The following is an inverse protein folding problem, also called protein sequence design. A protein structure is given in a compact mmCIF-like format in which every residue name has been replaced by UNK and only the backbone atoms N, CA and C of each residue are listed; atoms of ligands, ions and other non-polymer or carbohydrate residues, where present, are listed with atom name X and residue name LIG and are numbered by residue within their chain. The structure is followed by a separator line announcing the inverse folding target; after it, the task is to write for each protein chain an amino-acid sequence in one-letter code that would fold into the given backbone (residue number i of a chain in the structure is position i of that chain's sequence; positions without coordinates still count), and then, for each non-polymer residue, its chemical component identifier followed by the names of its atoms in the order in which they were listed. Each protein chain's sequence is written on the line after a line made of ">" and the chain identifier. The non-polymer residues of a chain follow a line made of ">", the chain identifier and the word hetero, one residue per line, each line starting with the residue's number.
data_IF_182642043276
#
_entry.id   IF_182642043276
#
_cell.length_a   1.000
_cell.length_b   1.000
_cell.length_c   1.000
_cell.angle_alpha   90.00
_cell.angle_beta   90.00
_cell.angle_gamma   90.00
#
_symmetry.space_group_name_H-M   'P 1'
#
loop_
_entity.id
_entity.type
_entity.pdbx_description
1 polymer ?
#
# COMPACT_ATOMS: atom_id res chain seq x y z
N UNK A 1 -74.56 58.53 30.95
CA UNK A 1 -73.08 59.30 30.33
C UNK A 1 -71.76 57.89 30.36
N UNK A 2 -71.92 56.46 29.57
CA UNK A 2 -70.35 55.71 30.60
C UNK A 2 -69.96 55.34 28.79
N UNK A 3 -70.52 55.49 27.45
CA UNK A 3 -70.06 54.28 26.26
C UNK A 3 -69.37 54.99 25.38
N UNK A 4 -69.24 56.64 25.11
CA UNK A 4 -68.61 57.10 24.43
C UNK A 4 -67.13 57.31 24.65
N UNK A 5 -66.80 56.70 25.74
CA UNK A 5 -65.03 56.56 25.52
C UNK A 5 -64.75 55.03 24.92
N UNK A 6 -65.59 53.76 25.09
CA UNK A 6 -64.69 52.49 24.95
C UNK A 6 -64.86 52.25 23.44
N UNK A 7 -64.97 52.79 22.69
CA UNK A 7 -65.07 52.94 21.31
C UNK A 7 -63.51 53.15 20.68
N UNK A 8 -62.86 54.57 21.27
CA UNK A 8 -61.40 54.64 20.98
C UNK A 8 -60.51 53.99 21.26
N UNK A 9 -60.69 53.66 22.37
CA UNK A 9 -59.90 52.49 23.48
C UNK A 9 -59.99 51.28 22.28
N UNK A 10 -60.66 50.67 22.18
CA UNK A 10 -60.65 49.36 21.17
C UNK A 10 -60.27 49.38 20.14
N UNK A 11 -60.29 50.91 19.47
CA UNK A 11 -59.71 51.14 18.19
C UNK A 11 -58.02 51.03 18.30
N UNK A 12 -57.52 51.82 19.26
CA UNK A 12 -56.24 52.11 20.00
C UNK A 12 -55.63 50.69 20.07
N UNK A 13 -56.43 49.84 20.79
CA UNK A 13 -55.58 48.86 20.88
C UNK A 13 -55.81 47.40 19.50
N UNK A 14 -57.01 47.75 18.76
CA UNK A 14 -56.57 47.22 17.60
C UNK A 14 -55.87 47.55 16.21
N UNK A 15 -55.67 48.99 16.16
CA UNK A 15 -54.31 49.37 15.50
C UNK A 15 -53.15 49.28 16.28
N UNK A 16 -52.50 49.09 17.35
CA UNK A 16 -51.51 48.50 18.37
C UNK A 16 -51.19 47.21 17.86
N UNK A 17 -52.50 45.95 17.84
CA UNK A 17 -52.25 44.89 17.42
C UNK A 17 -51.71 44.38 16.16
N UNK A 18 -52.66 44.97 14.98
CA UNK A 18 -52.16 45.34 13.69
C UNK A 18 -50.88 45.80 13.39
N UNK A 19 -50.58 46.89 13.72
CA UNK A 19 -49.12 47.51 13.87
C UNK A 19 -47.79 46.65 14.37
N UNK A 20 -48.14 45.83 15.51
CA UNK A 20 -47.40 44.56 16.10
C UNK A 20 -47.26 43.68 14.98
N UNK A 21 -48.65 42.92 14.68
CA UNK A 21 -48.42 41.85 13.60
C UNK A 21 -47.57 42.52 12.42
N UNK A 22 -47.93 43.50 11.96
CA UNK A 22 -47.45 44.34 10.37
C UNK A 22 -46.04 44.60 10.80
N UNK A 23 -45.53 44.25 12.14
CA UNK A 23 -43.91 44.70 11.73
C UNK A 23 -43.11 43.10 12.33
N UNK A 24 -44.03 42.30 13.03
CA UNK A 24 -43.42 41.17 12.82
C UNK A 24 -43.34 39.96 11.49
N UNK A 25 -44.29 40.48 10.29
CA UNK A 25 -44.21 40.31 9.05
C UNK A 25 -43.18 40.95 8.33
N UNK A 26 -43.45 42.27 8.03
CA UNK A 26 -42.43 43.18 7.54
C UNK A 26 -40.74 43.03 7.71
N UNK A 27 -40.66 42.80 9.27
CA UNK A 27 -39.43 42.63 9.95
C UNK A 27 -39.07 41.25 10.58
N UNK A 28 -39.13 40.43 9.72
CA UNK A 28 -39.15 38.40 10.16
C UNK A 28 -37.45 39.01 10.59
N UNK A 29 -37.33 37.96 11.90
CA UNK A 29 -35.96 38.42 12.48
C UNK A 29 -35.19 37.67 11.73
N UNK A 30 -33.88 38.32 10.92
CA UNK A 30 -32.88 38.22 10.09
C UNK A 30 -32.37 37.83 11.20
N UNK A 31 -32.22 36.44 11.45
CA UNK A 31 -30.58 35.98 12.12
C UNK A 31 -29.96 35.97 10.95
N UNK A 32 -28.79 36.50 10.89
CA UNK A 32 -28.05 35.99 9.74
C UNK A 32 -27.02 34.90 10.65
N UNK A 33 -27.17 33.70 10.22
CA UNK A 33 -26.05 32.74 10.52
C UNK A 33 -24.66 33.47 10.17
N UNK A 34 -23.96 33.59 11.62
CA UNK A 34 -22.67 34.51 11.63
C UNK A 34 -21.58 33.22 11.35
N UNK A 35 -21.06 32.86 10.37
CA UNK A 35 -20.26 31.90 9.83
C UNK A 35 -19.43 32.14 10.57
N UNK A 36 -19.22 32.73 11.59
CA UNK A 36 -17.72 33.27 12.70
C UNK A 36 -17.36 31.91 13.07
N UNK A 37 -18.11 31.29 13.86
CA UNK A 37 -18.04 29.93 14.54
C UNK A 37 -16.93 28.66 13.94
N UNK A 38 -18.24 28.87 12.48
CA UNK A 38 -17.12 27.98 11.25
C UNK A 38 -15.44 28.61 11.00
N UNK A 39 -15.42 30.02 10.51
CA UNK A 39 -14.26 30.47 10.42
C UNK A 39 -13.36 30.28 11.70
N UNK A 40 -13.12 30.40 12.80
CA UNK A 40 -12.79 30.28 14.24
C UNK A 40 -12.06 28.86 13.60
N UNK A 41 -13.45 27.73 13.82
CA UNK A 41 -12.86 26.14 13.58
C UNK A 41 -12.00 26.01 12.35
N UNK A 42 -12.25 26.39 11.28
CA UNK A 42 -11.06 26.60 10.19
C UNK A 42 -10.07 26.94 10.33
N UNK A 43 -9.93 28.03 11.03
CA UNK A 43 -8.90 28.69 11.71
C UNK A 43 -8.08 27.96 12.00
N UNK A 44 -8.38 27.37 13.85
CA UNK A 44 -7.87 26.15 14.21
C UNK A 44 -6.94 25.21 13.71
N UNK A 45 -8.25 24.64 12.82
CA UNK A 45 -8.01 23.23 11.75
C UNK A 45 -6.83 23.49 11.17
N UNK A 46 -6.33 24.51 10.31
CA UNK A 46 -5.59 25.28 9.35
C UNK A 46 -4.29 25.26 10.58
N UNK A 47 -4.38 25.75 11.46
CA UNK A 47 -2.93 26.19 12.73
C UNK A 47 -2.78 25.18 12.95
N UNK A 48 -3.41 24.16 13.66
CA UNK A 48 -2.88 22.56 14.12
C UNK A 48 -2.12 22.12 12.56
N UNK A 49 -2.76 22.08 11.67
CA UNK A 49 -2.16 21.06 10.22
C UNK A 49 -0.86 21.94 9.85
N UNK A 50 -0.53 22.94 10.02
CA UNK A 50 0.84 23.86 10.01
C UNK A 50 1.56 23.71 10.82
N UNK A 51 0.83 23.48 12.29
CA UNK A 51 2.20 23.23 13.16
C UNK A 51 2.71 21.88 13.28
N UNK A 52 1.61 20.67 12.93
CA UNK A 52 2.00 19.07 12.87
C UNK A 52 2.77 19.33 11.82
N UNK A 53 2.88 19.84 10.65
CA UNK A 53 3.83 20.31 9.63
C UNK A 53 5.57 20.69 10.03
N UNK A 54 5.29 22.09 10.51
CA UNK A 54 6.49 22.54 10.60
C UNK A 54 7.26 21.83 12.02
N UNK A 55 6.98 20.73 12.89
CA UNK A 55 7.74 20.31 13.80
C UNK A 55 7.73 18.57 13.03
N UNK A 56 7.68 18.60 11.87
CA UNK A 56 8.21 17.82 10.90
C UNK A 56 7.05 15.94 11.59
N UNK A 57 5.64 16.29 11.85
CA UNK A 57 5.14 14.96 12.44
C UNK A 57 3.81 14.72 11.93
N UNK A 58 3.48 15.45 10.47
CA UNK A 58 2.27 15.28 10.12
C UNK A 58 2.54 13.75 9.83
N UNK A 59 3.53 12.94 9.53
CA UNK A 59 3.22 11.69 8.89
C UNK A 59 3.23 10.36 10.11
N UNK A 60 3.89 10.93 10.73
CA UNK A 60 3.49 10.26 12.34
C UNK A 60 2.62 10.39 13.05
N UNK A 61 1.95 11.61 13.17
CA UNK A 61 0.55 12.13 13.64
C UNK A 61 -0.93 11.02 12.55
N UNK A 62 -0.80 11.36 11.22
CA UNK A 62 -0.84 10.37 10.09
C UNK A 62 -1.37 8.63 10.20
N UNK A 63 -0.27 8.08 10.75
CA UNK A 63 -0.18 6.86 10.98
C UNK A 63 -0.76 6.62 12.44
N UNK A 64 -0.87 7.09 13.22
CA UNK A 64 -0.81 7.07 14.91
C UNK A 64 -1.67 7.77 15.52
N UNK A 65 -2.85 7.30 15.69
CA UNK A 65 -4.04 8.11 16.53
C UNK A 65 -3.69 8.67 17.22
N UNK A 66 -3.19 7.88 18.46
CA UNK A 66 -2.71 8.31 20.10
C UNK A 66 -2.19 9.26 19.86
N UNK A 67 -1.21 9.25 18.96
CA UNK A 67 -0.34 10.44 18.85
C UNK A 67 -0.91 11.74 18.62
N UNK A 68 -1.86 11.64 17.50
CA UNK A 68 -2.68 12.67 17.16
C UNK A 68 -3.72 12.97 17.88
N UNK A 69 -4.48 12.07 19.07
CA UNK A 69 -5.35 12.54 20.07
C UNK A 69 -4.26 13.68 21.05
N UNK A 70 -2.90 12.79 21.43
CA UNK A 70 -1.73 13.68 22.23
C UNK A 70 -2.22 15.18 21.97
N UNK A 71 -1.87 15.40 20.46
CA UNK A 71 -1.48 16.47 20.28
C UNK A 71 -2.35 17.31 19.95
N UNK A 72 -3.75 16.90 19.34
CA UNK A 72 -4.90 17.80 19.05
C UNK A 72 -5.68 18.21 20.53
N UNK A 73 -5.90 17.25 21.71
CA UNK A 73 -6.38 17.52 22.86
C UNK A 73 -5.40 18.63 23.88
N UNK A 74 -4.03 18.62 23.40
CA UNK A 74 -3.04 19.76 23.95
C UNK A 74 -3.09 21.18 23.03
N UNK A 75 -3.43 21.19 21.81
CA UNK A 75 -3.92 22.07 20.74
C UNK A 75 -5.14 22.82 20.78
N UNK A 76 -6.13 21.89 21.23
CA UNK A 76 -7.53 22.07 20.70
C UNK A 76 -7.86 22.05 22.06
N UNK A 77 -9.15 23.03 22.28
CA UNK A 77 -9.85 23.71 23.36
C UNK A 77 -11.25 22.59 23.30
N UNK A 78 -11.33 22.09 24.84
CA UNK A 78 -12.03 20.53 25.07
C UNK A 78 -13.52 20.72 24.91
N UNK A 79 -13.81 21.78 23.99
CA UNK A 79 -15.76 21.91 23.71
C UNK A 79 -15.24 22.06 22.19
N UNK A 80 -14.44 21.12 21.24
CA UNK A 80 -14.23 21.25 19.85
C UNK A 80 -14.34 19.71 19.73
N UNK A 81 -15.15 18.60 19.01
CA UNK A 81 -14.77 17.72 18.57
C UNK A 81 -14.46 17.71 17.30
N UNK A 82 -13.31 16.23 17.23
CA UNK A 82 -12.26 16.19 15.67
C UNK A 82 -12.42 15.48 15.49
N UNK A 83 -12.14 14.97 14.12
CA UNK A 83 -12.11 13.63 13.09
C UNK A 83 -11.12 14.07 12.43
N UNK A 84 -10.55 12.96 11.72
CA UNK A 84 -9.41 13.10 10.55
C UNK A 84 -10.22 12.05 9.99
N UNK A 85 -9.24 12.42 8.25
CA UNK A 85 -9.79 11.67 7.29
C UNK A 85 -8.06 11.40 6.70
N UNK A 86 -7.87 10.29 5.98
CA UNK A 86 -6.26 10.23 5.45
C UNK A 86 -6.60 9.38 3.94
N UNK A 87 -5.59 10.21 2.74
CA UNK A 87 -6.00 9.48 1.47
C UNK A 87 -4.89 9.17 0.91
N UNK A 88 -4.47 7.85 0.17
CA UNK A 88 -3.66 7.52 -0.90
C UNK A 88 -2.10 7.19 -0.14
N UNK A 89 -2.85 6.53 1.11
CA UNK A 89 -1.65 5.66 2.01
C UNK A 89 -1.99 4.07 2.20
N UNK A 90 -0.85 3.56 2.56
CA UNK A 90 -1.22 2.07 2.55
C UNK A 90 -2.07 1.97 3.87
N UNK A 91 -2.67 1.02 4.25
CA UNK A 91 -3.72 1.03 5.54
C UNK A 91 -2.34 0.61 6.44
N UNK A 92 -2.37 0.50 7.63
CA UNK A 92 -1.74 0.19 8.87
C UNK A 92 -1.37 -1.04 9.02
N UNK A 93 -3.05 -1.95 9.28
CA UNK A 93 -3.62 -3.06 9.36
C UNK A 93 -3.90 -3.17 7.79
N UNK A 94 -3.74 -4.57 6.85
CA UNK A 94 -4.51 -4.89 5.99
C UNK A 94 -4.77 -6.14 5.65
N UNK A 95 -6.25 -6.67 6.15
CA UNK A 95 -6.54 -7.79 6.41
C UNK A 95 -6.80 -8.21 4.98
N UNK A 96 -6.00 -9.76 4.58
CA UNK A 96 -6.10 -10.64 3.33
C UNK A 96 -6.81 -11.73 3.72
N UNK A 97 -7.67 -11.71 2.99
CA UNK A 97 -8.81 -13.11 2.66
C UNK A 97 -7.79 -13.65 1.74
N UNK A 98 -7.81 -14.92 2.22
CA UNK A 98 -6.52 -15.98 1.15
C UNK A 98 -7.90 -17.33 0.96
N UNK A 99 -7.85 -18.16 -0.17
CA UNK A 99 -8.55 -19.20 -0.46
C UNK A 99 -7.36 -20.37 -0.56
N UNK A 100 -6.64 -20.58 0.44
CA UNK A 100 -5.55 -21.09 0.47
C UNK A 100 -5.76 -22.16 2.22
N UNK A 101 -4.61 -23.11 2.09
CA UNK A 101 -3.65 -24.09 2.82
C UNK A 101 -3.67 -23.33 4.05
N UNK A 102 -3.46 -23.66 5.32
CA UNK A 102 -3.16 -23.46 6.45
C UNK A 102 -1.45 -23.24 6.16
N UNK A 103 -0.68 -24.31 5.39
CA UNK A 103 0.59 -24.15 4.78
C UNK A 103 0.81 -22.79 4.26
N UNK A 104 0.01 -22.12 3.61
CA UNK A 104 0.13 -21.47 2.28
C UNK A 104 0.20 -20.14 3.17
N UNK A 105 -0.88 -20.10 4.42
CA UNK A 105 -1.08 -18.86 5.00
C UNK A 105 -0.16 -18.23 6.18
N UNK A 106 0.26 -19.71 6.37
CA UNK A 106 1.85 -19.70 7.49
C UNK A 106 2.66 -18.81 6.46
N UNK A 107 3.21 -20.07 5.43
CA UNK A 107 4.23 -19.26 4.28
C UNK A 107 3.63 -17.52 4.16
N UNK A 108 2.83 -17.62 3.82
CA UNK A 108 2.95 -16.43 3.38
C UNK A 108 2.87 -15.13 4.24
N UNK A 109 2.30 -15.44 5.54
CA UNK A 109 2.65 -15.03 6.52
C UNK A 109 3.83 -14.31 7.53
N UNK A 110 4.95 -15.68 6.71
CA UNK A 110 6.05 -15.28 7.00
C UNK A 110 6.82 -14.58 5.83
N UNK A 111 6.21 -14.71 4.34
CA UNK A 111 7.12 -13.64 3.63
C UNK A 111 6.83 -12.33 3.52
N UNK A 112 5.41 -11.58 3.90
CA UNK A 112 4.81 -10.32 3.88
C UNK A 112 4.19 -9.83 5.29
N UNK A 113 4.20 -11.50 5.99
CA UNK A 113 3.08 -10.81 7.53
C UNK A 113 3.52 -8.91 8.25
N UNK A 114 4.37 -8.64 7.89
CA UNK A 114 5.27 -7.63 8.16
C UNK A 114 6.24 -6.93 7.61
N UNK A 115 5.98 -5.63 7.23
CA UNK A 115 6.85 -4.49 6.56
C UNK A 115 6.89 -3.18 6.88
N UNK A 116 7.69 -2.73 6.55
CA UNK A 116 8.30 -1.81 6.91
C UNK A 116 8.40 -0.50 5.73
N UNK A 117 7.65 -0.05 5.52
CA UNK A 117 7.48 1.74 4.53
C UNK A 117 6.99 3.13 4.76
N UNK A 118 8.16 3.77 5.29
CA UNK A 118 8.63 5.16 5.23
C UNK A 118 8.49 5.54 7.21
N UNK A 119 9.00 4.43 7.89
CA UNK A 119 9.00 4.42 9.35
C UNK A 119 7.23 4.01 9.81
N UNK A 120 6.86 3.88 8.87
CA UNK A 120 5.59 2.89 9.55
C UNK A 120 5.72 1.61 9.29
N UNK A 121 5.70 0.61 10.36
CA UNK A 121 4.89 -0.57 10.15
C UNK A 121 3.56 -0.89 9.41
N UNK A 122 3.89 -1.97 8.55
CA UNK A 122 2.54 -2.41 7.63
C UNK A 122 2.28 -3.88 8.17
N UNK A 123 0.80 -4.37 8.75
CA UNK A 123 0.65 -5.43 9.26
C UNK A 123 0.14 -6.01 8.38
N UNK A 124 0.20 -7.49 7.54
CA UNK A 124 -0.95 -7.74 6.46
C UNK A 124 -1.03 -9.57 7.62
N UNK A 125 -2.29 -9.20 8.13
CA UNK A 125 -3.02 -10.17 8.59
C UNK A 125 -3.71 -10.88 7.68
N UNK A 126 -3.08 -12.29 7.41
CA UNK A 126 -3.61 -13.41 6.41
C UNK A 126 -4.57 -14.21 7.02
N UNK A 127 -5.76 -14.32 6.84
CA UNK A 127 -6.95 -15.15 6.94
C UNK A 127 -7.25 -15.96 5.98
N UNK A 128 -7.83 -17.14 6.27
CA UNK A 128 -8.01 -17.87 5.00
C UNK A 128 -9.64 -17.78 5.22
N UNK A 129 -9.95 -18.01 4.13
CA UNK A 129 -11.77 -17.39 3.52
C UNK A 129 -12.26 -18.46 2.36
N UNK A 130 -13.40 -18.25 2.94
CA UNK A 130 -14.09 -19.13 1.22
C UNK A 130 -14.02 -18.49 0.14
N UNK A 131 -14.65 -18.50 -0.76
CA UNK A 131 -15.28 -17.66 -2.11
C UNK A 131 -16.30 -16.96 -1.86
N UNK A 132 -17.11 -18.06 -1.07
CA UNK A 132 -18.89 -17.86 -0.88
C UNK A 132 -19.32 -17.98 0.21
N UNK A 133 -19.46 -17.46 1.45
CA UNK A 133 -19.30 -15.66 1.14
C UNK A 133 -17.76 -15.17 1.66
N UNK A 134 -17.19 -14.59 1.18
CA UNK A 134 -15.84 -13.89 0.73
C UNK A 134 -16.14 -12.83 2.68
N UNK A 135 -14.87 -13.54 3.38
CA UNK A 135 -14.32 -12.56 5.04
C UNK A 135 -14.06 -11.14 4.39
N UNK A 136 -14.75 -10.53 5.68
CA UNK A 136 -14.78 -9.25 5.19
C UNK A 136 -13.11 -8.71 5.84
N UNK A 137 -12.70 -8.01 4.33
CA UNK A 137 -10.95 -8.39 4.38
C UNK A 137 -10.66 -6.81 3.63
N UNK A 138 -9.80 -6.86 3.15
CA UNK A 138 -8.93 -5.55 1.98
C UNK A 138 -8.56 -5.81 0.85
N UNK A 139 -8.22 -7.20 0.68
CA UNK A 139 -7.46 -8.09 -0.39
C UNK A 139 -8.11 -9.45 -0.42
N UNK A 140 -8.25 -10.28 -1.37
CA UNK A 140 -8.94 -11.41 -1.47
C UNK A 140 -7.45 -12.49 -2.42
N UNK A 141 -7.12 -13.02 -1.95
CA UNK A 141 -6.13 -13.94 -2.74
C UNK A 141 -6.89 -15.46 -2.80
N UNK A 142 -6.75 -15.66 -4.25
CA UNK A 142 -7.84 -16.49 -4.68
C UNK A 142 -6.00 -17.66 -5.62
N UNK A 143 -5.42 -18.36 -4.67
CA UNK A 143 -4.51 -19.42 -4.77
C UNK A 143 -4.86 -20.83 -5.22
N UNK A 144 -4.69 -21.03 -6.78
CA UNK A 144 -4.61 -22.47 -7.49
C UNK A 144 -5.73 -22.16 -8.65
N UNK A 145 -5.84 -22.91 -8.79
CA UNK A 145 -6.71 -23.34 -9.66
C UNK A 145 -8.12 -23.48 -9.07
N UNK A 146 -8.91 -22.55 -9.29
CA UNK A 146 -10.62 -22.30 -9.40
C UNK A 146 -11.37 -21.99 -10.12
N UNK A 147 -12.50 -22.69 -10.37
CA UNK A 147 -13.24 -22.27 -11.81
C UNK A 147 -13.96 -20.75 -10.70
N UNK A 148 -14.09 -20.17 -11.69
CA UNK A 148 -15.13 -18.54 -10.61
C UNK A 148 -16.10 -18.29 -10.94
N UNK A 149 -16.75 -19.74 -11.99
CA UNK A 149 -18.03 -19.15 -12.15
C UNK A 149 -19.67 -19.26 -11.26
N UNK A 150 -19.23 -19.73 -10.09
CA UNK A 150 -20.02 -19.98 -9.13
C UNK A 150 -20.03 -18.81 -7.82
N UNK A 151 -18.58 -17.97 -8.39
CA UNK A 151 -18.33 -16.72 -7.07
C UNK A 151 -18.28 -15.61 -7.84
N UNK A 152 -18.51 -15.45 -9.01
CA UNK A 152 -18.72 -14.42 -10.03
C UNK A 152 -18.79 -12.82 -8.94
N UNK A 153 -20.45 -13.51 -8.47
CA UNK A 153 -21.52 -12.20 -8.13
C UNK A 153 -20.35 -11.82 -6.68
N UNK A 154 -20.04 -12.52 -6.09
CA UNK A 154 -19.58 -12.24 -4.85
C UNK A 154 -18.25 -11.64 -5.25
N UNK A 155 -17.68 -11.82 -5.77
CA UNK A 155 -16.05 -11.12 -5.95
C UNK A 155 -16.44 -10.13 -6.02
N UNK A 156 -17.07 -9.95 -7.29
CA UNK A 156 -18.08 -8.59 -7.94
C UNK A 156 -18.08 -7.28 -7.33
N UNK A 157 -19.08 -8.14 -5.88
CA UNK A 157 -19.48 -7.16 -4.86
C UNK A 157 -18.50 -7.15 -4.10
N UNK A 158 -17.74 -7.71 -3.93
CA UNK A 158 -16.40 -7.63 -2.89
C UNK A 158 -15.83 -6.79 -3.07
N UNK A 159 -15.35 -6.38 -4.61
CA UNK A 159 -14.81 -5.56 -5.56
C UNK A 159 -14.94 -4.48 -5.29
N UNK A 160 -16.26 -4.69 -5.55
CA UNK A 160 -17.27 -3.03 -5.51
C UNK A 160 -17.22 -1.89 -4.38
N UNK A 161 -16.65 -3.11 -3.00
CA UNK A 161 -16.89 -1.52 -2.09
C UNK A 161 -15.33 -1.10 -1.79
N UNK A 162 -14.50 -1.31 -3.14
CA UNK A 162 -13.11 -0.71 -2.88
C UNK A 162 -11.93 -1.94 -3.01
N UNK A 163 -12.46 -3.22 -2.61
CA UNK A 163 -11.17 -4.25 -2.02
C UNK A 163 -10.93 -4.76 -3.35
N UNK A 164 -9.46 -5.12 -3.41
CA UNK A 164 -8.69 -5.79 -4.28
C UNK A 164 -8.72 -7.50 -4.36
N UNK A 165 -8.41 -8.02 -5.61
CA UNK A 165 -8.37 -9.72 -5.58
C UNK A 165 -7.52 -9.89 -6.66
N UNK A 166 -6.20 -10.79 -6.10
CA UNK A 166 -5.12 -11.32 -6.30
C UNK A 166 -5.82 -12.99 -7.04
N UNK A 167 -5.59 -12.98 -8.14
CA UNK A 167 -5.37 -14.46 -8.75
C UNK A 167 -3.90 -15.09 -9.29
N UNK A 168 -3.57 -16.00 -8.44
CA UNK A 168 -2.25 -16.37 -8.52
C UNK A 168 -2.48 -18.09 -9.17
N UNK A 169 -2.36 -18.27 -10.08
CA UNK A 169 -2.54 -19.75 -10.76
C UNK A 169 -1.60 -19.87 -12.15
N UNK A 170 -1.31 -21.39 -12.25
CA UNK A 170 -0.90 -21.97 -13.58
C UNK A 170 -1.70 -22.15 -14.67
N UNK A 171 -1.95 -20.99 -15.82
CA UNK A 171 -3.37 -20.93 -16.02
C UNK A 171 -3.45 -22.41 -17.19
N UNK A 172 -4.94 -23.31 -16.27
CA UNK A 172 -5.71 -23.80 -17.80
C UNK A 172 -6.09 -22.51 -18.54
N UNK A 173 -7.53 -23.23 -19.47
CA UNK A 173 -8.01 -22.53 -19.71
C UNK A 173 -8.98 -21.75 -19.22
N UNK A 174 -8.95 -19.90 -18.73
CA UNK A 174 -9.90 -19.51 -17.82
C UNK A 174 -11.05 -19.41 -17.97
N UNK A 175 -11.96 -19.96 -17.21
CA UNK A 175 -13.48 -19.54 -17.27
C UNK A 175 -13.71 -18.45 -17.91
N UNK A 176 -14.87 -17.95 -17.96
CA UNK A 176 -15.89 -16.16 -18.45
C UNK A 176 -15.38 -15.30 -17.56
N UNK A 177 -16.03 -15.95 -16.39
CA UNK A 177 -15.85 -15.03 -15.18
C UNK A 177 -14.10 -14.70 -14.73
N UNK A 178 -13.30 -15.49 -14.65
CA UNK A 178 -11.72 -15.53 -14.46
C UNK A 178 -11.26 -14.72 -15.53
N UNK A 179 -11.28 -14.49 -16.63
CA UNK A 179 -11.56 -13.88 -18.24
C UNK A 179 -11.78 -12.40 -17.79
N UNK A 180 -13.24 -12.05 -17.17
CA UNK A 180 -13.71 -10.78 -16.85
C UNK A 180 -13.10 -10.30 -15.88
N UNK A 181 -12.74 -10.56 -14.47
CA UNK A 181 -12.17 -10.40 -13.35
C UNK A 181 -10.94 -9.72 -13.92
N UNK A 182 -10.26 -10.87 -14.10
CA UNK A 182 -8.50 -9.98 -14.29
C UNK A 182 -8.05 -10.02 -15.78
N UNK A 183 -9.40 -9.21 -16.62
CA UNK A 183 -9.26 -8.83 -18.08
C UNK A 183 -8.09 -9.90 -19.16
N UNK A 184 -8.31 -11.26 -18.99
CA UNK A 184 -7.39 -12.20 -19.49
C UNK A 184 -8.25 -12.88 -20.45
N UNK A 185 -7.14 -13.10 -21.72
CA UNK A 185 -8.06 -14.24 -22.49
C UNK A 185 -7.20 -14.86 -23.17
N UNK A 186 -7.38 -16.26 -23.65
CA UNK A 186 -6.46 -17.06 -24.19
C UNK A 186 -5.41 -16.10 -25.57
N UNK A 187 -4.49 -16.39 -25.36
CA UNK A 187 -3.54 -15.76 -26.93
C UNK A 187 -4.26 -15.99 -27.95
N UNK A 188 -4.51 -17.19 -28.20
CA UNK A 188 -5.52 -17.61 -29.28
C UNK A 188 -6.36 -16.85 -29.86
N UNK A 189 -7.81 -16.40 -28.32
CA UNK A 189 -8.68 -15.57 -28.82
C UNK A 189 -8.35 -13.85 -28.97
N UNK A 190 -6.74 -13.45 -28.23
CA UNK A 190 -6.77 -12.37 -28.95
C UNK A 190 -5.82 -11.85 -30.07
N UNK A 191 -4.83 -13.14 -30.54
CA UNK A 191 -4.31 -12.93 -31.47
C UNK A 191 -4.36 -13.88 -32.56
N UNK A 192 -4.84 -15.21 -32.44
CA UNK A 192 -5.24 -16.24 -33.38
C UNK A 192 -4.50 -17.16 -33.00
N UNK A 193 -4.81 -18.38 -33.38
CA UNK A 193 -3.81 -19.43 -33.11
C UNK A 193 -2.09 -19.75 -34.05
N UNK A 194 -2.01 -18.47 -35.21
CA UNK A 194 -0.94 -18.81 -35.95
C UNK A 194 0.08 -17.75 -35.21
N UNK A 195 -0.18 -17.08 -34.09
CA UNK A 195 1.01 -15.83 -33.48
C UNK A 195 0.96 -16.48 -31.53
N UNK A 196 0.37 -17.82 -31.26
CA UNK A 196 0.63 -18.14 -29.96
C UNK A 196 1.29 -19.43 -29.98
N UNK A 197 2.06 -19.94 -31.20
CA UNK A 197 3.07 -20.85 -30.83
C UNK A 197 4.44 -20.59 -29.51
N UNK A 198 4.51 -21.28 -29.13
CA UNK A 198 5.64 -20.74 -27.84
C UNK A 198 6.65 -20.22 -28.36
N UNK A 199 6.98 -19.37 -28.73
CA UNK A 199 8.81 -19.08 -28.45
C UNK A 199 9.82 -19.04 -27.19
N UNK A 200 9.72 -20.20 -26.63
CA UNK A 200 10.10 -19.95 -25.35
C UNK A 200 12.06 -19.30 -25.16
N UNK A 201 11.76 -18.42 -24.59
CA UNK A 201 12.70 -17.08 -24.14
C UNK A 201 12.56 -17.46 -22.69
N UNK A 202 14.02 -17.95 -21.98
CA UNK A 202 14.16 -18.02 -20.56
C UNK A 202 14.20 -16.62 -20.07
N UNK A 203 14.22 -15.70 -20.76
CA UNK A 203 14.33 -14.02 -20.03
C UNK A 203 12.88 -13.80 -19.91
N UNK A 204 12.74 -13.97 -18.68
CA UNK A 204 11.39 -12.61 -17.76
C UNK A 204 11.96 -11.55 -17.73
N UNK A 205 10.87 -10.51 -18.16
CA UNK A 205 11.62 -9.20 -17.88
C UNK A 205 10.74 -7.99 -17.14
N UNK A 206 10.96 -7.10 -16.41
CA UNK A 206 9.87 -6.53 -15.49
C UNK A 206 9.90 -4.89 -16.85
N UNK A 207 8.66 -4.71 -17.18
CA UNK A 207 8.21 -3.34 -17.90
C UNK A 207 8.25 -2.02 -16.73
N UNK A 208 9.33 -1.42 -16.79
CA UNK A 208 9.87 -0.41 -16.21
C UNK A 208 8.62 1.08 -16.34
N UNK A 209 7.97 1.57 -15.78
CA UNK A 209 7.23 2.38 -16.07
C UNK A 209 7.31 4.06 -14.89
N UNK A 210 7.64 4.77 -15.55
CA UNK A 210 7.44 6.78 -14.92
C UNK A 210 6.33 6.95 -14.85
N UNK A 211 5.44 6.50 -15.82
CA UNK A 211 4.21 7.53 -15.77
C UNK A 211 2.66 6.73 -15.04
N UNK A 212 2.09 7.24 -14.43
CA UNK A 212 1.48 7.38 -12.92
C UNK A 212 0.23 6.79 -13.17
N UNK A 213 -0.10 7.27 -14.74
CA UNK A 213 -1.74 6.81 -15.18
C UNK A 213 -1.56 5.45 -15.22
N UNK A 214 -0.25 4.50 -16.05
CA UNK A 214 -0.70 3.48 -16.01
C UNK A 214 -1.06 2.35 -15.32
N UNK A 215 -1.80 1.24 -15.49
CA UNK A 215 -2.38 0.38 -14.41
C UNK A 215 -1.40 -0.25 -13.31
N UNK A 216 -0.25 -0.91 -14.42
CA UNK A 216 0.89 -1.37 -13.73
C UNK A 216 1.68 -0.65 -12.63
N UNK A 217 1.71 1.27 -12.75
CA UNK A 217 2.62 1.78 -11.98
C UNK A 217 2.37 1.47 -10.70
N UNK A 218 1.39 1.44 -10.14
CA UNK A 218 1.20 1.49 -8.64
C UNK A 218 2.46 -0.21 -8.49
N UNK A 219 1.88 -1.02 -8.70
CA UNK A 219 2.61 -2.21 -8.43
C UNK A 219 3.68 -2.27 -8.28
N UNK A 220 4.43 -1.72 -9.58
CA UNK A 220 5.76 -1.24 -9.86
C UNK A 220 6.50 -0.57 -9.07
N UNK A 221 5.88 0.95 -8.51
CA UNK A 221 6.40 1.25 -7.54
C UNK A 221 6.72 0.71 -6.34
N UNK A 222 5.71 0.17 -5.52
CA UNK A 222 6.27 -0.93 -4.64
C UNK A 222 7.12 -1.91 -4.51
N UNK A 223 6.88 -2.84 -5.76
CA UNK A 223 7.97 -3.58 -6.15
C UNK A 223 9.90 -2.64 -6.39
N UNK A 224 10.14 -1.60 -6.85
CA UNK A 224 11.10 -0.95 -6.45
C UNK A 224 11.19 0.19 -5.41
N UNK A 225 10.67 -0.24 -4.23
CA UNK A 225 10.92 0.63 -3.18
C UNK A 225 10.25 0.21 -1.94
N UNK A 226 9.61 -0.75 -2.30
CA UNK A 226 9.26 -1.65 -0.85
C UNK A 226 10.44 -2.67 0.40
N UNK A 227 10.67 -1.76 1.20
CA UNK A 227 12.13 -2.60 1.52
C UNK A 227 11.57 -3.62 2.13
N UNK A 228 12.31 -4.85 1.91
CA UNK A 228 11.91 -6.44 1.82
C UNK A 228 12.43 -6.60 3.41
N UNK A 229 12.00 -6.82 3.86
CA UNK A 229 12.20 -7.44 5.67
C UNK A 229 13.17 -8.74 5.29
N UNK A 230 14.13 -8.93 5.84
CA UNK A 230 14.92 -10.62 5.93
C UNK A 230 15.08 -10.25 7.35
N UNK A 231 14.78 -11.90 7.68
CA UNK A 231 14.61 -12.61 8.77
C UNK A 231 16.29 -12.95 9.18
N UNK A 232 17.12 -12.18 10.08
CA UNK A 232 18.36 -12.75 10.07
C UNK A 232 18.60 -14.12 11.04
N UNK A 233 18.96 -15.52 10.92
CA UNK A 233 18.92 -16.78 11.44
C UNK A 233 19.57 -16.37 12.27
N UNK A 234 19.73 -16.81 13.85
CA UNK A 234 20.36 -17.01 15.02
C UNK A 234 21.54 -17.82 14.38
N UNK A 235 22.32 -17.57 13.86
CA UNK A 235 23.95 -17.92 13.59
C UNK A 235 24.59 -17.15 14.73
N UNK A 236 24.59 -17.56 16.09
CA UNK A 236 25.67 -17.32 16.73
C UNK A 236 27.21 -17.57 15.76
N UNK A 237 27.42 -16.56 15.01
CA UNK A 237 29.66 -16.30 14.97
C UNK A 237 29.78 -16.06 16.53
N UNK A 238 31.02 -16.86 16.24
CA UNK A 238 32.09 -15.96 17.68
C UNK A 238 31.99 -14.41 17.46
N UNK A 239 32.38 -13.69 18.27
CA UNK A 239 32.55 -12.35 18.32
C UNK A 239 33.52 -11.24 16.97
N UNK A 240 34.21 -12.13 16.25
CA UNK A 240 35.29 -12.00 15.88
C UNK A 240 34.33 -12.23 13.95
N UNK A 241 33.64 -11.44 13.32
CA UNK A 241 33.59 -11.28 11.76
C UNK A 241 35.22 -11.23 11.17
N UNK A 242 35.81 -12.15 10.57
CA UNK A 242 37.37 -11.82 9.96
C UNK A 242 36.79 -10.81 8.63
N UNK A 243 37.51 -10.16 8.18
CA UNK A 243 37.08 -9.47 6.85
C UNK A 243 38.17 -9.83 5.77
N UNK A 244 38.05 -10.26 4.37
CA UNK A 244 39.27 -9.83 3.59
C UNK A 244 39.18 -8.78 2.80
N UNK A 245 39.33 -7.46 3.79
CA UNK A 245 39.38 -6.63 3.25
C UNK A 245 41.06 -6.61 3.19
N UNK A 246 41.96 -6.21 1.44
CA UNK A 246 43.27 -5.77 1.25
C UNK A 246 44.07 -5.53 2.42
N UNK A 247 43.87 -5.39 3.67
CA UNK A 247 44.76 -5.13 4.70
C UNK A 247 44.08 -6.06 6.06
N UNK A 248 43.50 -7.06 5.76
CA UNK A 248 43.39 -8.20 6.81
C UNK A 248 42.84 -7.75 8.37
N UNK A 249 41.75 -6.65 8.19
CA UNK A 249 41.48 -6.39 9.47
C UNK A 249 40.29 -7.21 9.69
N UNK A 250 40.28 -7.74 10.81
CA UNK A 250 39.33 -8.39 11.99
C UNK A 250 38.28 -7.18 12.32
N UNK A 251 37.18 -7.61 11.79
CA UNK A 251 36.34 -7.08 12.14
C UNK A 251 35.69 -7.56 14.07
N UNK A 252 35.91 -6.54 14.94
CA UNK A 252 35.25 -6.99 16.39
C UNK A 252 33.85 -6.48 15.89
N UNK A 253 32.78 -7.31 16.48
CA UNK A 253 31.64 -6.82 16.65
C UNK A 253 31.35 -6.58 18.11
N UNK A 254 30.55 -5.77 18.45
CA UNK A 254 31.03 -5.42 20.04
C UNK A 254 30.14 -5.78 20.98
N UNK A 255 29.07 -6.79 20.21
CA UNK A 255 28.34 -7.43 21.17
C UNK A 255 28.53 -8.57 20.54
N UNK A 256 28.31 -9.59 21.56
CA UNK A 256 28.55 -10.67 22.15
C UNK A 256 27.35 -11.81 21.16
N UNK A 257 26.71 -11.37 20.28
CA UNK A 257 25.22 -11.95 19.29
C UNK A 257 25.77 -11.19 18.51
N UNK A 258 25.71 -11.70 17.03
CA UNK A 258 25.88 -11.30 15.72
C UNK A 258 25.05 -11.79 15.07
N UNK A 259 23.72 -11.55 14.17
CA UNK A 259 22.84 -12.11 13.52
C UNK A 259 23.14 -12.00 12.08
N UNK A 260 22.86 -13.39 11.28
CA UNK A 260 23.00 -13.57 10.32
C UNK A 260 22.12 -14.03 9.33
N UNK A 261 21.69 -13.42 7.88
CA UNK A 261 21.18 -13.46 6.83
C UNK A 261 21.72 -13.65 5.48
N UNK A 262 20.44 -13.75 4.27
CA UNK A 262 20.87 -13.87 3.09
C UNK A 262 19.94 -13.67 2.39
N UNK A 263 20.50 -12.90 1.70
CA UNK A 263 19.58 -11.23 0.68
C UNK A 263 19.65 -12.22 -0.25
N UNK A 264 18.68 -13.35 -0.77
CA UNK A 264 18.72 -13.92 -2.34
C UNK A 264 17.73 -12.97 -2.95
N UNK A 265 17.84 -12.80 -4.23
CA UNK A 265 17.71 -12.01 -5.21
C UNK A 265 17.90 -13.14 -6.85
N UNK A 266 16.47 -13.40 -7.15
CA UNK A 266 16.82 -15.00 -8.15
C UNK A 266 18.07 -15.57 -8.02
N UNK A 267 19.34 -15.60 -8.64
CA UNK A 267 20.66 -16.59 -8.49
C UNK A 267 21.79 -15.94 -7.77
N UNK A 268 21.46 -14.24 -7.38
CA UNK A 268 22.08 -13.53 -6.69
C UNK A 268 21.91 -13.98 -5.11
N UNK A 269 22.91 -13.82 -4.90
CA UNK A 269 22.85 -13.99 -2.92
C UNK A 269 24.21 -13.38 -2.76
N UNK A 270 23.79 -12.86 -1.05
CA UNK A 270 24.41 -12.03 -0.27
C UNK A 270 24.37 -12.10 1.01
N UNK A 271 25.50 -12.70 1.53
CA UNK A 271 25.09 -12.72 3.45
C UNK A 271 25.47 -11.69 4.03
N UNK A 272 24.79 -11.49 4.91
CA UNK A 272 25.02 -9.88 5.53
C UNK A 272 25.03 -10.84 7.21
N UNK A 273 25.72 -9.96 8.16
CA UNK A 273 25.68 -9.89 9.21
C UNK A 273 25.71 -8.28 10.17
N UNK A 274 24.53 -8.62 11.36
CA UNK A 274 23.95 -7.36 11.60
C UNK A 274 24.46 -7.53 13.02
N UNK A 275 25.62 -6.33 13.46
CA UNK A 275 26.53 -6.23 14.81
C UNK A 275 26.11 -5.37 15.21
N UNK A 276 25.22 -4.26 15.07
CA UNK A 276 24.62 -3.47 15.89
C UNK A 276 23.36 -2.68 15.11
N UNK A 277 22.85 -1.90 15.69
CA UNK A 277 21.79 -0.90 14.83
C UNK A 277 22.40 -0.02 13.99
N UNK A 278 23.37 0.37 13.68
CA UNK A 278 23.68 1.01 12.87
C UNK A 278 24.97 0.71 11.45
N UNK A 279 24.90 -0.61 11.53
CA UNK A 279 26.05 -1.31 10.37
C UNK A 279 25.49 -2.57 10.36
N UNK A 280 25.73 -3.23 8.78
CA UNK A 280 25.21 -4.44 8.76
C UNK A 280 26.68 -4.56 7.44
N UNK A 281 27.45 -5.42 8.10
CA UNK A 281 28.67 -6.01 6.90
C UNK A 281 27.83 -7.24 6.18
N UNK A 282 28.10 -6.96 5.01
CA UNK A 282 27.90 -7.78 4.06
C UNK A 282 29.03 -8.13 2.88
N UNK A 283 28.67 -9.46 2.29
CA UNK A 283 29.37 -9.84 1.06
C UNK A 283 28.62 -9.85 -0.33
N UNK A 284 29.41 -8.93 -0.89
CA UNK A 284 28.35 -8.44 -2.11
C UNK A 284 28.60 -9.46 -3.20
N UNK A 285 30.29 -9.86 -3.49
CA UNK A 285 30.89 -10.23 -4.21
C UNK A 285 30.92 -12.00 -4.52
N UNK A 286 30.43 -12.66 -3.33
CA UNK A 286 30.27 -14.08 -2.54
C UNK A 286 31.31 -15.01 -2.71
N UNK A 287 32.56 -13.88 -1.62
CA UNK A 287 33.85 -14.41 -1.10
C UNK A 287 33.53 -14.97 -0.35
N UNK A 288 32.36 -15.08 0.31
CA UNK A 288 32.24 -15.85 1.75
C UNK A 288 32.86 -14.64 3.36
N UNK A 289 33.15 -13.85 2.85
CA UNK A 289 33.39 -12.81 3.76
C UNK A 289 33.11 -11.49 3.58
N UNK A 290 32.55 -10.49 4.46
CA UNK A 290 32.12 -9.47 4.17
C UNK A 290 33.14 -8.40 3.87
N UNK A 291 33.00 -7.74 2.38
CA UNK A 291 33.22 -6.42 1.29
C UNK A 291 33.02 -5.27 2.01
N UNK A 292 31.70 -5.23 2.30
CA UNK A 292 30.68 -3.98 2.33
C UNK A 292 30.21 -3.64 3.73
N UNK A 293 30.51 -2.49 3.74
CA UNK A 293 29.82 -1.77 5.60
C UNK A 293 28.68 -0.65 5.07
N UNK A 294 27.37 -1.30 5.28
CA UNK A 294 26.05 -0.77 5.31
C UNK A 294 25.95 -0.05 6.06
N UNK A 295 25.37 1.26 6.20
CA UNK A 295 24.02 1.72 6.79
C UNK A 295 22.94 2.20 5.98
N UNK A 296 21.87 2.62 7.41
CA UNK A 296 20.98 3.42 6.25
C UNK A 296 21.20 4.13 5.19
N UNK A 297 20.34 3.75 4.39
CA UNK A 297 20.47 5.02 2.62
C UNK A 297 21.88 4.49 2.20
N UNK A 298 22.53 3.63 2.62
CA UNK A 298 23.68 3.17 1.94
C UNK A 298 23.36 2.33 0.49
N UNK A 299 23.38 2.67 -0.58
CA UNK A 299 23.37 2.07 -2.05
C UNK A 299 24.12 1.14 -1.92
N UNK A 300 24.38 -0.26 -2.27
CA UNK A 300 25.16 -1.06 -2.88
C UNK A 300 24.63 -1.58 -3.61
N UNK A 301 26.25 -3.04 -4.56
CA UNK A 301 25.29 -4.08 -5.77
C UNK A 301 25.99 -5.10 -5.33
N UNK A 302 24.89 -6.11 -5.37
CA UNK A 302 25.42 -7.48 -4.67
C UNK A 302 25.35 -8.30 -6.46
N UNK A 303 26.30 -8.89 -6.63
CA UNK A 303 26.40 -9.76 -7.89
C UNK A 303 25.79 -10.79 -8.73
N UNK A 304 25.56 -11.02 -9.14
CA UNK A 304 24.99 -12.29 -9.72
C UNK A 304 26.22 -13.18 -10.74
N UNK A 305 26.05 -13.93 -9.69
CA UNK A 305 27.35 -15.58 -9.94
C UNK A 305 26.83 -15.93 -11.90
N UNK A 306 25.62 -16.03 -12.00
CA UNK A 306 24.51 -16.59 -13.49
C UNK A 306 25.48 -15.71 -14.01
N UNK A 307 25.13 -14.00 -14.19
CA UNK A 307 24.69 -13.45 -15.28
C UNK A 307 26.80 -12.34 -15.30
N UNK A 308 27.23 -12.38 -14.00
CA UNK A 308 28.42 -11.52 -13.76
C UNK A 308 28.02 -10.00 -13.75
N UNK A 309 26.87 -9.93 -13.58
CA UNK A 309 26.09 -8.75 -13.76
C UNK A 309 26.07 -7.97 -12.20
N UNK A 310 25.31 -6.89 -11.82
CA UNK A 310 25.38 -6.87 -10.69
C UNK A 310 23.75 -6.10 -10.03
N UNK A 311 23.21 -6.44 -9.48
CA UNK A 311 22.01 -6.08 -8.75
C UNK A 311 22.06 -4.98 -7.26
N UNK A 312 21.23 -3.65 -8.09
CA UNK A 312 21.28 -2.52 -7.04
C UNK A 312 20.68 -2.61 -5.71
N UNK A 313 20.73 -2.48 -4.42
CA UNK A 313 19.88 -2.01 -3.17
C UNK A 313 20.19 -0.77 -3.04
N UNK A 314 19.51 -0.58 -1.99
CA UNK A 314 19.26 0.26 -0.68
C UNK A 314 19.32 -0.15 0.43
N UNK A 315 20.01 0.07 1.41
CA UNK A 315 19.64 -0.24 3.02
C UNK A 315 18.63 0.80 3.34
N UNK A 316 17.59 0.47 3.62
CA UNK A 316 16.25 1.24 4.12
C UNK A 316 16.88 1.54 5.56
N UNK A 317 16.52 0.11 6.52
CA UNK A 317 16.38 0.38 7.87
C UNK A 317 17.49 -0.92 8.36
N UNK A 318 17.81 -0.66 9.45
CA UNK A 318 18.57 -1.50 10.28
C UNK A 318 18.16 -1.21 11.96
N UNK A 319 17.28 -2.55 12.49
CA UNK A 319 16.80 -3.16 13.32
C UNK A 319 17.40 -3.98 14.16
N UNK A 320 18.62 -3.46 14.81
CA UNK A 320 19.69 -4.73 15.92
C UNK A 320 18.79 -5.15 17.32
N UNK A 321 17.88 -4.23 17.24
CA UNK A 321 16.69 -4.70 18.63
C UNK A 321 15.65 -6.34 18.23
N UNK A 322 15.41 -5.80 16.78
CA UNK A 322 14.96 -6.99 16.44
C UNK A 322 14.74 -8.01 15.24
N UNK A 323 16.58 -7.81 15.02
CA UNK A 323 17.49 -8.52 14.43
C UNK A 323 16.92 -8.60 12.85
N UNK A 324 16.67 -7.40 12.84
CA UNK A 324 16.04 -7.02 11.39
C UNK A 324 16.82 -6.74 10.20
N UNK A 325 16.77 -6.43 9.15
CA UNK A 325 17.47 -5.58 7.51
C UNK A 325 16.37 -5.01 7.14
N UNK A 326 16.41 -4.42 6.30
CA UNK A 326 15.25 -4.20 5.55
C UNK A 326 16.00 -3.07 4.02
N UNK A 327 15.39 -4.21 2.81
CA UNK A 327 16.58 -3.33 2.16
C UNK A 327 15.48 -3.66 0.87
N UNK A 328 15.90 -2.11 0.33
CA UNK A 328 14.75 -1.96 -1.07
C UNK A 328 15.93 -1.89 -2.48
N UNK A 329 15.40 -3.17 -3.24
CA UNK A 329 16.04 -2.93 -4.80
C UNK A 329 15.74 -1.87 -5.29
N UNK A 330 16.74 -0.82 -5.81
CA UNK A 330 16.97 0.23 -6.54
C UNK A 330 17.21 -0.56 -8.37
N UNK A 331 16.07 -0.04 -9.10
CA UNK A 331 16.11 -0.56 -10.43
C UNK A 331 17.30 0.18 -11.26
N UNK A 332 17.92 -0.74 -12.01
CA UNK A 332 19.16 -0.11 -12.74
C UNK A 332 18.31 0.15 -14.54
N UNK A 333 17.93 1.48 -14.94
CA UNK A 333 17.12 1.77 -15.97
C UNK A 333 17.00 0.31 -17.39
N UNK A 334 18.01 -0.28 -17.10
CA UNK A 334 17.79 -1.93 -18.23
C UNK A 334 17.53 -3.04 -17.56
N UNK A 335 16.74 -3.07 -16.28
CA UNK A 335 16.71 -4.66 -15.67
C UNK A 335 16.14 -5.44 -16.63
N UNK A 336 16.79 -6.55 -16.61
CA UNK A 336 15.91 -8.17 -16.99
C UNK A 336 15.90 -9.09 -15.84
N UNK A 337 14.80 -10.02 -15.94
CA UNK A 337 14.76 -10.84 -14.79
C UNK A 337 15.11 -11.82 -15.54
N UNK A 338 16.29 -12.15 -16.11
CA UNK A 338 16.31 -13.28 -16.50
C UNK A 338 16.48 -15.18 -16.04
N UNK A 339 16.53 -15.31 -15.02
CA UNK A 339 16.00 -16.36 -14.59
C UNK A 339 15.00 -16.67 -13.42
N UNK A 340 14.15 -16.24 -13.30
CA UNK A 340 12.92 -16.51 -12.38
C UNK A 340 11.95 -17.37 -12.81
N UNK A 341 11.47 -18.58 -12.02
CA UNK A 341 10.62 -19.60 -12.38
C UNK A 341 8.98 -19.13 -12.38
N UNK A 342 8.83 -17.84 -13.21
CA UNK A 342 7.68 -17.30 -13.25
C UNK A 342 7.37 -17.82 -14.65
N UNK A 343 7.28 -19.60 -14.70
CA UNK A 343 6.86 -20.21 -15.79
C UNK A 343 5.86 -19.88 -16.78
N UNK A 344 5.81 -19.31 -17.25
CA UNK A 344 4.56 -19.43 -18.49
C UNK A 344 3.67 -20.43 -18.28
N UNK A 345 2.33 -19.94 -17.77
CA UNK A 345 1.28 -20.89 -17.85
C UNK A 345 1.29 -21.86 -18.80
N UNK A 346 0.35 -22.64 -18.25
CA UNK A 346 0.22 -24.03 -19.56
C UNK A 346 -0.59 -23.38 -20.67
N UNK A 347 -1.51 -22.61 -20.40
CA UNK A 347 -2.33 -21.68 -21.58
C UNK A 347 -2.00 -20.19 -21.28
N UNK A 348 -1.09 -19.84 -22.27
CA UNK A 348 -0.87 -18.26 -22.72
C UNK A 348 -2.20 -17.35 -22.54
N UNK A 349 -1.80 -16.50 -21.39
CA UNK A 349 -2.81 -15.42 -21.37
C UNK A 349 -2.50 -13.85 -22.04
N UNK A 350 -3.16 -13.69 -22.36
CA UNK A 350 -2.41 -11.96 -22.32
C UNK A 350 -3.85 -10.74 -22.14
N UNK A 351 -3.74 -9.60 -21.96
CA UNK A 351 -4.98 -8.52 -21.72
C UNK A 351 -5.79 -8.38 -22.58
N UNK A 352 -6.92 -8.75 -22.40
CA UNK A 352 -8.41 -8.89 -23.45
C UNK A 352 -8.22 -7.67 -24.25
N UNK A 353 -8.12 -5.90 -23.87
CA UNK A 353 -7.90 -5.41 -24.69
C UNK A 353 -6.37 -4.80 -25.32
N UNK A 354 -5.68 -5.94 -25.37
CA UNK A 354 -4.19 -5.75 -25.64
C UNK A 354 -3.44 -4.70 -25.29
N UNK A 355 -3.87 -4.43 -24.44
CA UNK A 355 -2.74 -2.87 -23.08
C UNK A 355 -1.74 -3.65 -22.52
N UNK A 356 -0.70 -3.50 -22.99
CA UNK A 356 0.57 -3.76 -22.55
C UNK A 356 0.82 -3.27 -21.32
N UNK A 357 0.46 -1.57 -21.13
CA UNK A 357 0.57 -1.24 -20.23
C UNK A 357 -0.27 -1.76 -18.87
N UNK A 358 -0.75 -2.83 -18.85
CA UNK A 358 -1.28 -3.53 -17.73
C UNK A 358 -0.57 -4.77 -17.09
N UNK A 359 0.68 -4.65 -18.15
CA UNK A 359 1.51 -5.99 -17.86
C UNK A 359 2.70 -5.63 -17.13
N UNK A 360 3.10 -6.16 -15.61
CA UNK A 360 4.18 -5.73 -15.38
C UNK A 360 5.21 -6.59 -15.59
N UNK A 361 5.13 -7.94 -15.59
CA UNK A 361 6.44 -9.19 -15.87
C UNK A 361 5.89 -10.18 -17.14
N UNK A 362 6.81 -10.54 -17.74
CA UNK A 362 6.93 -10.76 -18.73
C UNK A 362 7.52 -12.43 -18.82
N UNK A 363 7.30 -13.48 -19.46
CA UNK A 363 8.06 -14.65 -19.65
C UNK A 363 8.66 -14.71 -21.19
N UNK A 364 9.56 -13.83 -21.75
CA UNK A 364 9.69 -14.57 -23.15
C UNK A 364 8.77 -13.75 -24.19
N UNK A 365 8.41 -13.83 -25.39
CA UNK A 365 7.77 -13.27 -26.22
C UNK A 365 7.25 -14.39 -27.20
N UNK A 366 5.76 -14.01 -27.46
CA UNK A 366 4.97 -14.65 -28.56
C UNK A 366 5.78 -14.28 -29.95
N UNK A 367 4.73 -15.41 -30.85
CA UNK A 367 6.14 -15.05 -32.46
C UNK A 367 5.76 -13.95 -32.91
N UNK A 368 5.01 -12.95 -32.58
CA UNK A 368 4.35 -11.36 -33.01
C UNK A 368 5.55 -10.71 -32.44
N UNK A 369 6.18 -11.05 -31.66
CA UNK A 369 6.86 -10.18 -30.91
C UNK A 369 6.52 -9.73 -29.69
N UNK A 370 4.85 -9.60 -29.40
CA UNK A 370 4.68 -9.31 -28.05
C UNK A 370 5.30 -10.24 -26.79
N UNK A 371 5.41 -9.28 -25.80
CA UNK A 371 5.74 -10.39 -24.51
C UNK A 371 4.53 -11.00 -23.62
N UNK A 372 5.13 -12.32 -23.34
CA UNK A 372 4.49 -13.68 -22.97
C UNK A 372 3.71 -13.35 -21.44
N UNK A 373 2.73 -12.31 -20.57
CA UNK A 373 2.48 -11.49 -19.57
C UNK A 373 3.04 -12.58 -18.65
N UNK A 374 3.05 -12.62 -16.99
CA UNK A 374 3.49 -13.69 -15.81
C UNK A 374 3.09 -12.73 -15.20
N UNK A 375 2.99 -11.18 -15.37
CA UNK A 375 1.77 -10.51 -13.82
C UNK A 375 1.23 -9.36 -15.06
N UNK A 376 -0.07 -9.42 -15.04
CA UNK A 376 -1.15 -8.29 -14.77
C UNK A 376 -1.72 -8.05 -14.34
N UNK A 377 -2.01 -6.47 -14.70
CA UNK A 377 -3.14 -5.19 -13.88
C UNK A 377 -4.52 -5.21 -14.41
N UNK A 378 -5.81 -5.80 -13.94
CA UNK A 378 -6.70 -4.76 -14.30
C UNK A 378 -7.40 -3.86 -13.68
N UNK A 379 -7.13 -2.97 -13.41
CA UNK A 379 -8.12 -1.70 -13.13
C UNK A 379 -9.32 -1.52 -13.71
N UNK A 380 -10.05 -2.55 -13.31
CA UNK A 380 -11.93 -2.37 -13.57
C UNK A 380 -12.62 -1.61 -13.23
N UNK A 381 -13.73 -0.81 -13.16
CA UNK A 381 -14.60 -0.05 -12.35
C UNK A 381 -14.99 0.03 -11.38
N UNK A 382 -14.84 -1.38 -10.87
CA UNK A 382 -15.46 -2.05 -9.53
C UNK A 382 -13.90 -2.28 -8.23
N UNK A 383 -12.82 -2.19 -9.17
CA UNK A 383 -11.80 -2.49 -7.97
C UNK A 383 -10.85 -2.93 -8.57
N UNK A 384 -9.59 -3.45 -8.23
CA UNK A 384 -8.00 -4.01 -8.87
C UNK A 384 -7.71 -5.30 -8.42
N UNK A 385 -7.98 -6.03 -9.87
CA UNK A 385 -7.76 -7.19 -9.93
C UNK A 385 -6.39 -7.00 -10.25
N UNK A 386 -5.79 -8.59 -9.72
CA UNK A 386 -3.83 -8.32 -9.92
C UNK A 386 -4.20 -9.93 -10.15
N UNK A 387 -3.64 -10.30 -11.55
CA UNK A 387 -3.44 -11.65 -11.78
C UNK A 387 -1.83 -11.83 -11.90
N UNK A 388 -1.40 -13.13 -11.66
CA UNK A 388 -0.14 -13.89 -11.48
C UNK A 388 -0.10 -15.52 -11.95
N UNK A 389 0.96 -15.72 -12.76
CA UNK A 389 1.57 -16.85 -12.83
C UNK A 389 1.98 -17.41 -11.22
N UNK A 390 1.49 -18.76 -10.87
CA UNK A 390 2.14 -19.32 -9.86
C UNK A 390 3.38 -19.38 -9.76
N UNK A 391 4.18 -18.62 -8.91
CA UNK A 391 5.64 -18.37 -8.85
C UNK A 391 6.03 -18.81 -7.06
N UNK A 392 5.28 -18.88 -6.19
CA UNK A 392 6.01 -19.07 -4.61
C UNK A 392 5.79 -20.62 -4.44
N UNK A 393 7.46 -21.01 -4.96
CA UNK A 393 7.83 -22.05 -4.48
C UNK A 393 8.07 -22.32 -2.83
N UNK A 394 8.23 -23.61 -2.78
CA UNK A 394 8.94 -23.70 -1.79
C UNK A 394 10.49 -23.05 -1.37
N UNK A 395 9.98 -22.27 -0.22
CA UNK A 395 11.23 -21.08 -0.17
C UNK A 395 11.44 -20.07 -1.48
N UNK A 396 10.54 -18.99 -1.76
CA UNK A 396 11.03 -18.00 -2.84
C UNK A 396 11.71 -17.18 -2.23
N UNK A 397 12.81 -16.60 -2.89
CA UNK A 397 13.64 -15.69 -3.17
C UNK A 397 12.94 -14.43 -2.40
N UNK A 398 13.64 -13.49 -2.24
CA UNK A 398 13.22 -11.70 -1.80
C UNK A 398 12.57 -11.07 -2.72
N UNK A 399 13.30 -11.52 -3.93
CA UNK A 399 12.30 -10.85 -5.50
C UNK A 399 10.67 -11.64 -5.82
N UNK A 400 10.78 -13.11 -4.94
CA UNK A 400 8.96 -13.32 -5.49
C UNK A 400 8.17 -12.81 -4.23
N UNK A 401 8.93 -12.87 -2.36
CA UNK A 401 8.27 -11.62 -1.71
C UNK A 401 7.89 -10.67 -2.00
N UNK A 402 8.92 -9.83 -2.45
CA UNK A 402 8.51 -8.09 -3.01
C UNK A 402 7.32 -8.40 -4.03
N UNK A 403 7.40 -9.30 -4.99
CA UNK A 403 6.45 -8.95 -6.22
C UNK A 403 5.06 -8.87 -5.34
N UNK A 404 5.04 -10.29 -4.35
CA UNK A 404 3.76 -10.65 -3.84
C UNK A 404 3.32 -9.80 -2.87
N UNK A 405 4.18 -9.20 -1.96
CA UNK A 405 3.69 -7.75 -1.04
C UNK A 405 3.44 -6.59 -2.05
N UNK A 406 4.05 -6.19 -3.09
CA UNK A 406 3.61 -4.96 -3.97
C UNK A 406 2.55 -5.28 -4.50
N UNK A 407 1.89 -6.80 -5.07
CA UNK A 407 0.78 -7.09 -5.43
C UNK A 407 -0.74 -6.94 -4.33
N UNK A 408 -0.15 -7.06 -2.88
CA UNK A 408 -1.15 -7.25 -1.78
C UNK A 408 -0.79 -5.36 -1.31
N UNK A 409 -0.04 -4.70 -1.29
CA UNK A 409 -0.50 -3.89 -1.40
C UNK A 409 -1.15 -2.36 -2.40
N UNK A 410 -0.32 -2.72 -3.24
CA UNK A 410 -1.16 -1.99 -4.94
C UNK A 410 -3.27 -2.21 -5.05
N UNK A 411 -2.97 -3.61 -4.61
CA UNK A 411 -4.68 -4.14 -4.93
C UNK A 411 -5.09 -3.69 -3.17
N UNK A 412 -4.45 -3.63 -2.26
CA UNK A 412 -5.25 -3.03 -0.85
C UNK A 412 -5.70 -1.92 -1.01
N UNK A 413 -7.36 -1.70 -0.64
CA UNK A 413 -7.63 -0.45 0.05
C UNK A 413 -7.12 0.69 0.07
N UNK A 414 -6.72 1.63 -0.06
CA UNK A 414 -5.88 2.77 0.15
C UNK A 414 -6.90 3.13 1.76
N UNK A 415 -5.93 3.76 2.71
CA UNK A 415 -6.40 4.50 4.20
C UNK A 415 -7.83 4.90 3.48
N UNK A 416 -8.59 5.17 4.39
CA UNK A 416 -9.77 6.33 4.63
C UNK A 416 -10.02 6.05 5.78
N UNK A 417 -9.34 6.47 6.36
CA UNK A 417 -9.83 6.51 8.15
C UNK A 417 -11.20 7.70 8.01
N UNK A 418 -11.85 7.10 8.59
CA UNK A 418 -12.88 8.19 9.15
C UNK A 418 -13.02 7.30 10.90
N UNK A 419 -12.28 8.61 11.29
CA UNK A 419 -12.86 8.52 12.96
C UNK A 419 -14.14 9.09 12.91
N UNK A 420 -15.26 7.93 12.35
CA UNK A 420 -16.45 8.33 12.42
C UNK A 420 -17.15 9.00 13.87
N UNK A 421 -17.09 9.94 13.71
CA UNK A 421 -18.05 11.11 14.58
C UNK A 421 -19.58 9.80 14.45
N UNK A 422 -19.99 9.63 15.57
CA UNK A 422 -21.41 8.69 15.67
C UNK A 422 -22.85 10.17 14.91
N UNK A 423 -23.88 9.73 15.36
CA UNK A 423 -25.06 10.74 14.35
C UNK A 423 -24.96 12.03 15.13
N UNK A 424 -23.94 12.26 15.30
CA UNK A 424 -23.90 14.01 16.04
C UNK A 424 -23.94 15.17 14.69
N UNK A 425 -24.59 15.76 14.53
CA UNK A 425 -24.59 16.76 13.40
C UNK A 425 -23.63 17.74 14.73
N UNK A 426 -22.67 18.51 13.39
CA UNK A 426 -21.54 19.20 13.83
C UNK A 426 -21.76 20.35 12.66
N UNK A 427 -22.06 21.57 13.71
CA UNK A 427 -21.03 22.57 12.55
C UNK A 427 -19.81 22.87 12.65
N UNK A 428 -18.92 22.28 11.68
CA UNK A 428 -17.73 22.17 11.28
C UNK A 428 -17.01 22.60 10.17
N UNK A 429 -15.62 22.46 9.86
CA UNK A 429 -15.09 22.80 8.99
C UNK A 429 -14.02 22.15 9.00
N UNK A 430 -13.79 21.19 7.35
CA UNK A 430 -12.74 20.53 7.08
C UNK A 430 -11.43 21.05 6.86
N UNK A 431 -10.23 21.01 7.34
CA UNK A 431 -9.23 21.97 6.67
C UNK A 431 -8.30 20.52 5.77
N UNK A 432 -7.93 20.30 4.38
CA UNK A 432 -7.32 19.42 3.67
C UNK A 432 -5.77 19.55 3.82
N UNK A 433 -5.04 19.49 4.30
CA UNK A 433 -3.49 19.22 3.71
C UNK A 433 -2.95 18.08 3.35
N UNK A 434 -1.89 18.68 1.72
CA UNK A 434 -1.43 17.54 1.39
C UNK A 434 0.27 17.55 1.78
N UNK A 435 0.61 16.62 2.09
CA UNK A 435 1.51 16.01 2.64
C UNK A 435 2.50 15.39 1.86
N UNK A 436 4.13 15.37 1.80
CA UNK A 436 4.59 13.71 0.84
C UNK A 436 5.40 13.80 1.96
N UNK A 437 6.00 12.30 1.97
CA UNK A 437 6.79 11.30 2.53
C UNK A 437 7.42 11.00 2.01
N UNK A 438 9.17 10.90 1.44
CA UNK A 438 9.69 10.17 0.74
C UNK A 438 11.07 9.66 1.48
N UNK A 439 10.81 9.04 2.38
CA UNK A 439 11.93 7.86 3.02
C UNK A 439 12.92 6.71 1.89
N UNK A 440 11.70 5.82 2.27
CA UNK A 440 12.25 4.61 1.30
C UNK A 440 11.25 4.99 -0.17
N UNK A 441 10.07 5.46 -0.42
CA UNK A 441 8.97 5.66 -1.41
C UNK A 441 8.24 6.95 -1.38
N UNK A 442 8.25 7.78 -2.50
CA UNK A 442 7.54 8.73 -2.60
C UNK A 442 5.65 8.57 -2.22
N UNK A 443 5.52 9.11 -1.16
CA UNK A 443 3.90 8.48 -0.85
C UNK A 443 3.33 10.49 -0.70
N UNK A 444 2.41 10.69 -1.51
CA UNK A 444 2.01 11.85 -1.19
C UNK A 444 0.77 11.39 -0.57
N UNK A 445 0.46 12.13 0.70
CA UNK A 445 -0.99 12.08 0.94
C UNK A 445 -1.74 13.09 1.52
N UNK A 446 -3.24 12.69 1.61
CA UNK A 446 -4.17 14.03 1.69
C UNK A 446 -4.94 13.81 3.49
N UNK A 447 -4.35 14.69 4.40
CA UNK A 447 -4.96 14.41 5.05
C UNK A 447 -5.67 15.57 5.95
N UNK A 448 -6.88 15.51 5.90
CA UNK A 448 -7.70 16.37 6.67
C UNK A 448 -8.34 16.01 7.93
N UNK A 449 -8.29 17.25 8.33
CA UNK A 449 -8.46 17.71 9.87
C UNK A 449 -10.16 18.59 10.05
N UNK A 450 -11.34 17.90 10.65
CA UNK A 450 -12.35 18.35 10.58
C UNK A 450 -12.32 18.83 12.00
N UNK A 451 -12.63 20.10 12.05
CA UNK A 451 -13.21 20.23 13.83
C UNK A 451 -14.85 20.94 13.66
N UNK A 452 -15.11 20.90 14.74
CA UNK A 452 -16.52 21.07 15.25
C UNK A 452 -16.79 21.22 16.20
N UNK A 453 -17.73 21.97 16.77
CA UNK A 453 -18.68 22.10 18.05
C UNK A 453 -19.89 21.39 17.75
N UNK A 454 -19.92 20.31 18.88
CA UNK A 454 -21.26 19.29 19.08
C UNK A 454 -22.45 20.75 18.92
N UNK A 455 -23.42 19.88 18.05
CA UNK A 455 -24.72 20.72 18.16
C UNK A 455 -25.68 20.38 19.60
#
# INVERSE_FOLDING_TARGET
>A
MGMKGQIPVLEMITVTVILFVSFGIFFPERNFDNRWQEADVATKGRDAMITMDRVNSTSKYSSDLDALNSFLNKTIPNNIIYWTTIEGTAQSNIIVACNCTTKQIGDLTNYIGRLKLNDREILLDIRPSALSPIQKSNVLIIWGRTDLGAYKTDILNYMKDGNGVIGMADAAAPDASYTEIFGLKTCTEVFGAAQCANSASTQIDFRYTTNASKPSFLTQKYFFHLPIRDLANLTVFPSTVETKSPAGAVITCPNTQVFGGNLTFKSASARYWICNSTHVFMDTNNTIWPDTILREKTVFSVRDPATGGSYNFSMSYIDAGGNRTYMSFKPNPMFRFDDVNFKSPAVLLYPSDRDDDKVISYDGSYPNGRPIPTVTVNNSLTGRAIWSSDFLSVNPGHDRKLMMASMVLAASKKRTIETTLGDLRISGAVTPYVSVVNRDMMEIYQFNLGLGYPF
#
